data_IF_916271273355
#
_entry.id   IF_916271273355
#
_cell.length_a   1.000
_cell.length_b   1.000
_cell.length_c   1.000
_cell.angle_alpha   90.00
_cell.angle_beta   90.00
_cell.angle_gamma   90.00
#
_symmetry.space_group_name_H-M   'P 1'
#
loop_
_entity.id
_entity.type
_entity.pdbx_description
1 polymer ?
#
# COMPACT_ATOMS: atom_id res chain seq x y z
N UNK A 1 -10.57 20.87 -35.84
CA UNK A 1 -9.82 20.50 -34.29
C UNK A 1 -8.86 20.00 -34.65
N UNK A 2 -7.61 20.67 -34.07
CA UNK A 2 -6.15 19.96 -34.44
C UNK A 2 -5.74 19.62 -33.15
N UNK A 3 -4.96 18.89 -32.63
CA UNK A 3 -4.48 17.76 -31.60
C UNK A 3 -3.10 18.78 -31.26
N UNK A 4 -3.00 19.28 -30.15
CA UNK A 4 -1.65 20.46 -29.00
C UNK A 4 -0.73 18.84 -28.44
N UNK A 5 -0.16 18.33 -29.78
CA UNK A 5 1.25 17.62 -28.49
C UNK A 5 1.87 18.93 -27.69
N UNK A 6 2.21 18.94 -26.46
CA UNK A 6 3.13 19.64 -26.06
C UNK A 6 4.16 18.88 -25.32
N UNK A 7 5.65 19.30 -26.06
CA UNK A 7 6.94 18.95 -25.77
C UNK A 7 7.60 19.78 -24.62
N UNK A 8 7.57 19.28 -23.52
CA UNK A 8 8.05 19.50 -21.87
C UNK A 8 9.90 19.96 -22.80
N UNK A 9 10.25 20.86 -22.28
CA UNK A 9 11.84 21.44 -22.78
C UNK A 9 12.27 21.44 -21.21
N UNK A 10 13.19 20.30 -20.62
CA UNK A 10 13.63 20.67 -19.83
C UNK A 10 14.60 21.84 -19.59
N UNK A 11 14.88 22.49 -18.52
CA UNK A 11 15.28 23.67 -18.37
C UNK A 11 16.13 23.18 -17.50
N UNK A 12 17.24 22.36 -16.75
CA UNK A 12 18.35 22.17 -15.99
C UNK A 12 18.97 23.96 -15.39
N UNK A 13 18.79 23.68 -14.21
CA UNK A 13 19.53 24.60 -13.13
C UNK A 13 20.48 23.91 -11.82
N UNK A 14 22.00 24.22 -12.47
CA UNK A 14 22.85 23.33 -11.54
C UNK A 14 23.33 24.55 -10.59
N UNK A 15 23.07 24.03 -9.31
CA UNK A 15 23.47 25.10 -8.18
C UNK A 15 24.29 24.18 -7.06
N UNK A 16 26.22 24.65 -7.66
CA UNK A 16 26.48 24.05 -6.73
C UNK A 16 27.21 24.71 -5.56
N UNK A 17 26.89 23.75 -4.11
CA UNK A 17 27.21 24.30 -2.83
C UNK A 17 28.35 23.50 -2.05
N UNK A 18 29.24 24.65 -2.03
CA UNK A 18 30.71 24.12 -1.28
C UNK A 18 30.40 23.64 0.31
N UNK A 19 30.54 22.81 0.83
CA UNK A 19 30.98 22.68 2.05
C UNK A 19 32.09 22.38 2.87
N UNK A 20 32.90 23.38 3.20
CA UNK A 20 34.48 23.40 3.78
C UNK A 20 34.03 22.86 5.53
N UNK A 21 34.48 21.90 6.39
CA UNK A 21 34.52 21.50 7.56
C UNK A 21 36.18 21.49 7.82
N UNK A 22 36.31 22.48 9.26
CA UNK A 22 37.68 22.16 9.91
C UNK A 22 37.03 21.76 11.20
N UNK A 23 38.04 21.25 11.70
CA UNK A 23 38.45 20.79 12.71
C UNK A 23 37.49 20.35 14.18
N UNK A 24 38.01 19.11 15.07
CA UNK A 24 38.13 19.00 16.09
C UNK A 24 38.19 17.74 16.69
N UNK A 25 39.13 17.38 16.86
CA UNK A 25 39.82 16.37 17.78
C UNK A 25 39.79 16.52 19.40
N UNK A 26 38.98 15.35 20.04
CA UNK A 26 39.74 15.01 21.28
C UNK A 26 39.19 15.75 22.38
N UNK A 27 38.34 14.43 23.55
CA UNK A 27 38.75 13.50 24.40
C UNK A 27 38.48 12.70 25.35
N UNK A 28 38.28 11.40 25.36
CA UNK A 28 38.08 10.18 26.77
C UNK A 28 37.53 10.95 28.04
N UNK A 29 36.96 10.33 29.03
CA UNK A 29 36.37 8.83 29.61
C UNK A 29 35.25 8.99 30.32
N UNK A 30 34.70 7.78 31.01
CA UNK A 30 35.03 6.45 30.90
C UNK A 30 33.66 5.19 30.93
N UNK A 31 34.60 3.89 30.95
CA UNK A 31 33.67 3.12 30.81
C UNK A 31 32.82 2.80 31.85
N UNK A 32 31.28 1.81 30.93
CA UNK A 32 30.20 0.83 31.75
C UNK A 32 30.20 -0.02 30.35
N UNK A 33 30.51 -1.01 31.19
CA UNK A 33 29.95 -2.14 30.75
C UNK A 33 29.62 -2.73 29.20
N UNK A 34 30.43 -3.29 28.63
CA UNK A 34 30.00 -4.20 27.12
C UNK A 34 29.00 -5.44 27.30
N UNK A 35 27.63 -4.95 27.72
CA UNK A 35 27.38 -6.50 27.24
C UNK A 35 27.47 -6.58 25.45
N UNK A 36 27.67 -7.53 25.27
CA UNK A 36 27.96 -8.22 23.59
C UNK A 36 26.38 -8.12 22.96
N UNK A 37 26.90 -6.66 22.09
CA UNK A 37 25.49 -6.57 21.06
C UNK A 37 25.66 -7.54 20.40
N UNK A 38 24.02 -8.54 20.06
CA UNK A 38 24.16 -9.15 19.22
C UNK A 38 23.97 -8.39 17.74
N UNK A 39 24.97 -8.59 17.25
CA UNK A 39 25.42 -8.88 15.83
C UNK A 39 24.63 -9.37 15.07
N UNK A 40 23.05 -8.97 14.90
CA UNK A 40 22.16 -9.77 13.57
C UNK A 40 22.66 -9.46 12.51
N UNK A 41 24.04 -10.65 12.37
CA UNK A 41 24.18 -10.81 11.15
C UNK A 41 22.91 -10.40 9.43
N UNK A 42 23.59 -8.89 8.54
CA UNK A 42 22.36 -9.20 7.55
C UNK A 42 21.84 -10.06 6.95
N UNK A 43 22.74 -11.70 6.90
CA UNK A 43 22.25 -12.97 6.62
C UNK A 43 20.91 -13.50 7.07
N UNK A 44 20.74 -13.33 8.36
CA UNK A 44 19.61 -13.53 9.57
C UNK A 44 18.25 -12.78 8.75
N UNK A 45 18.25 -11.14 8.62
CA UNK A 45 16.84 -10.48 8.26
C UNK A 45 16.69 -11.20 6.61
N UNK A 46 17.87 -11.13 5.51
CA UNK A 46 17.75 -11.52 4.47
C UNK A 46 17.03 -12.75 4.23
N UNK A 47 17.19 -14.01 5.13
CA UNK A 47 16.67 -15.23 5.07
C UNK A 47 15.59 -15.05 5.96
N UNK A 48 15.15 -14.44 6.68
CA UNK A 48 13.60 -14.26 7.62
C UNK A 48 12.81 -13.49 6.37
N UNK A 49 13.02 -12.42 5.50
CA UNK A 49 12.33 -12.08 4.66
C UNK A 49 11.93 -13.25 3.21
N UNK A 50 12.59 -13.90 3.15
CA UNK A 50 12.61 -15.09 2.50
C UNK A 50 12.04 -16.33 3.02
N UNK A 51 11.58 -16.32 3.75
CA UNK A 51 10.53 -17.33 4.76
C UNK A 51 9.38 -16.82 5.17
N UNK A 52 8.24 -17.05 4.11
CA UNK A 52 6.95 -16.87 4.46
C UNK A 52 6.17 -16.36 3.59
N UNK A 53 4.77 -16.13 3.59
CA UNK A 53 4.19 -15.54 2.29
C UNK A 53 3.97 -14.19 1.88
N UNK A 54 4.56 -13.80 0.99
CA UNK A 54 4.72 -12.57 0.52
C UNK A 54 2.92 -12.24 0.14
N UNK A 55 2.46 -11.02 -0.08
CA UNK A 55 0.91 -10.29 -0.47
C UNK A 55 1.54 -9.51 -1.46
N UNK A 56 1.24 -9.48 -2.99
CA UNK A 56 1.13 -9.10 -4.29
C UNK A 56 -0.27 -8.95 -4.33
N UNK A 57 -0.57 -7.65 -4.86
CA UNK A 57 -1.60 -7.39 -5.29
C UNK A 57 -1.74 -6.52 -6.85
N UNK A 58 -2.67 -7.31 -7.65
CA UNK A 58 -2.66 -7.04 -8.92
C UNK A 58 -3.85 -6.78 -9.01
N UNK A 59 -3.99 -4.97 -10.05
CA UNK A 59 -5.19 -4.52 -10.71
C UNK A 59 -5.35 -5.21 -11.98
N UNK A 60 -6.39 -5.51 -12.44
CA UNK A 60 -7.31 -6.38 -13.69
C UNK A 60 -7.94 -4.65 -13.92
N UNK A 61 -7.60 -4.62 -15.68
CA UNK A 61 -8.67 -4.21 -16.64
C UNK A 61 -9.46 -4.50 -16.53
N UNK A 62 -10.93 -4.11 -16.93
CA UNK A 62 -12.32 -5.26 -17.44
C UNK A 62 -13.36 -4.57 -17.86
N UNK A 63 -13.91 -4.52 -18.95
CA UNK A 63 -14.86 -3.97 -19.45
C UNK A 63 -14.42 -3.38 -20.97
N UNK A 64 -15.21 -2.39 -21.58
CA UNK A 64 -14.84 -2.27 -23.36
C UNK A 64 -13.65 -1.32 -23.34
N UNK A 65 -13.87 -0.24 -22.24
CA UNK A 65 -12.29 0.60 -21.73
C UNK A 65 -12.13 0.80 -20.13
N UNK A 66 -12.13 -0.15 -19.65
CA UNK A 66 -11.38 -0.49 -18.29
C UNK A 66 -12.33 0.22 -17.40
N UNK A 67 -13.53 0.03 -17.68
CA UNK A 67 -14.65 1.04 -16.64
C UNK A 67 -14.62 0.23 -15.45
N UNK A 68 -14.24 -0.88 -15.73
CA UNK A 68 -14.54 -1.64 -14.06
C UNK A 68 -12.87 -2.47 -13.92
N UNK A 69 -12.75 -2.77 -12.46
CA UNK A 69 -11.38 -3.08 -11.87
C UNK A 69 -11.65 -3.92 -11.08
N UNK A 70 -10.74 -4.60 -10.90
CA UNK A 70 -10.46 -6.01 -10.07
C UNK A 70 -9.40 -6.15 -9.56
N UNK A 71 -9.15 -6.31 -7.76
CA UNK A 71 -8.16 -6.22 -7.12
C UNK A 71 -8.15 -7.75 -7.62
N UNK A 72 -6.81 -8.37 -7.25
CA UNK A 72 -6.42 -9.75 -7.39
C UNK A 72 -5.31 -9.65 -6.31
N UNK A 73 -5.55 -10.55 -5.08
CA UNK A 73 -4.48 -10.55 -4.55
C UNK A 73 -3.70 -11.83 -4.22
N UNK A 74 -2.11 -12.17 -3.98
CA UNK A 74 -1.48 -13.41 -4.50
C UNK A 74 -1.25 -13.26 -3.35
N UNK A 75 -1.14 -14.74 -2.20
CA UNK A 75 0.11 -14.68 -1.46
C UNK A 75 1.13 -15.82 -2.28
N UNK A 76 2.29 -15.41 -1.99
CA UNK A 76 3.14 -16.19 -2.88
C UNK A 76 4.49 -16.76 -2.20
N UNK A 77 4.78 -17.86 -1.49
CA UNK A 77 6.33 -18.02 -0.82
C UNK A 77 7.27 -18.16 -1.45
N UNK A 78 8.52 -17.88 -2.49
CA UNK A 78 9.31 -17.80 -2.35
C UNK A 78 10.17 -18.78 -2.34
N UNK A 79 10.71 -19.35 -1.63
CA UNK A 79 11.40 -20.62 -0.88
C UNK A 79 10.59 -21.55 -1.39
N UNK A 80 9.10 -21.85 -1.43
CA UNK A 80 8.97 -22.74 -1.97
C UNK A 80 8.11 -23.06 -3.07
N UNK A 81 8.00 -22.00 -4.09
CA UNK A 81 6.95 -21.56 -5.13
C UNK A 81 5.75 -21.63 -5.03
N UNK A 82 5.20 -22.02 -3.70
CA UNK A 82 3.49 -21.95 -3.17
C UNK A 82 2.95 -20.56 -3.54
N UNK A 83 1.66 -20.57 -4.12
CA UNK A 83 0.85 -19.73 -4.38
C UNK A 83 -0.38 -19.37 -4.26
N UNK A 84 -1.24 -18.66 -3.91
CA UNK A 84 -2.50 -18.57 -3.81
C UNK A 84 -3.26 -17.29 -4.10
N UNK A 85 -4.08 -17.59 -5.06
CA UNK A 85 -4.87 -15.91 -5.13
C UNK A 85 -6.61 -15.97 -4.74
N UNK A 86 -6.52 -14.77 -4.48
CA UNK A 86 -8.25 -15.02 -4.21
C UNK A 86 -8.58 -13.29 -5.06
N UNK A 87 -9.35 -13.24 -5.87
CA UNK A 87 -9.93 -12.19 -6.64
C UNK A 87 -11.25 -11.70 -6.08
N UNK A 88 -11.56 -10.46 -5.61
CA UNK A 88 -12.47 -9.31 -4.81
C UNK A 88 -13.28 -9.64 -6.13
N UNK A 89 -14.67 -9.27 -5.76
CA UNK A 89 -15.12 -8.67 -6.76
C UNK A 89 -15.07 -7.61 -7.86
N UNK A 90 -15.37 -7.09 -8.45
CA UNK A 90 -15.54 -6.07 -9.77
C UNK A 90 -15.88 -4.89 -8.72
N UNK A 91 -15.31 -4.11 -9.44
CA UNK A 91 -15.61 -2.68 -8.84
C UNK A 91 -15.62 -1.90 -10.20
N UNK A 92 -16.68 -0.54 -10.36
CA UNK A 92 -16.58 0.55 -11.10
C UNK A 92 -14.76 0.93 -10.76
N UNK A 93 -14.41 1.68 -12.18
CA UNK A 93 -13.01 1.64 -12.01
C UNK A 93 -12.30 2.27 -10.66
N UNK A 94 -11.99 2.25 -9.54
CA UNK A 94 -11.30 2.63 -8.37
C UNK A 94 -11.18 3.77 -8.32
N UNK A 95 -12.03 4.52 -7.35
CA UNK A 95 -11.84 5.86 -6.67
C UNK A 95 -10.81 5.93 -5.74
N UNK A 96 -10.12 4.83 -5.37
CA UNK A 96 -8.97 4.65 -4.67
C UNK A 96 -7.26 4.69 -5.63
N UNK A 97 -6.86 6.01 -5.34
CA UNK A 97 -5.33 6.07 -5.85
C UNK A 97 -4.83 5.03 -5.46
N UNK A 98 -3.49 4.94 -6.89
CA UNK A 98 -3.23 3.57 -6.67
C UNK A 98 -2.53 3.23 -5.06
N UNK A 99 -1.91 4.55 -4.64
CA UNK A 99 -1.38 4.66 -3.25
C UNK A 99 -1.84 4.38 -2.37
N UNK A 100 -3.10 4.71 -2.40
CA UNK A 100 -4.55 4.20 -1.30
C UNK A 100 -5.16 3.09 -1.80
N UNK A 101 -4.64 2.44 -2.43
CA UNK A 101 -4.90 0.54 -2.58
C UNK A 101 -4.13 -0.20 -1.55
N UNK A 102 -3.25 0.35 -1.07
CA UNK A 102 -2.51 -0.26 0.14
C UNK A 102 -3.01 -0.48 1.53
N UNK A 103 -3.91 0.90 1.79
CA UNK A 103 -4.97 0.61 2.59
C UNK A 103 -6.15 -0.12 2.59
N UNK A 104 -6.44 -1.41 1.82
CA UNK A 104 -7.40 -1.96 1.36
C UNK A 104 -7.14 -2.63 2.16
N UNK A 105 -6.00 -3.49 2.26
CA UNK A 105 -5.78 -4.92 3.37
C UNK A 105 -5.38 -4.44 4.20
N UNK A 106 -5.75 -5.69 5.10
CA UNK A 106 -5.44 -5.50 6.91
C UNK A 106 -3.77 -5.34 7.20
N UNK A 107 -3.31 -4.41 7.81
CA UNK A 107 -1.72 -4.69 8.17
C UNK A 107 -1.68 -6.09 8.63
N UNK A 108 -2.37 -7.39 9.21
CA UNK A 108 -2.18 -8.69 9.15
C UNK A 108 -2.41 -9.90 7.97
N UNK A 109 -2.63 -8.79 6.77
CA UNK A 109 -2.64 -10.19 5.71
C UNK A 109 -4.16 -10.39 5.22
N UNK A 110 -4.86 -10.47 6.49
CA UNK A 110 -6.10 -11.57 6.59
C UNK A 110 -6.80 -10.78 5.95
N UNK A 111 -7.57 -9.65 5.72
CA UNK A 111 -8.79 -9.21 4.85
C UNK A 111 -8.57 -7.90 4.19
N UNK A 112 -9.26 -8.26 3.19
CA UNK A 112 -9.72 -7.14 2.33
C UNK A 112 -10.46 -6.25 1.73
N UNK A 113 -10.73 -5.01 1.91
CA UNK A 113 -11.90 -4.32 1.23
C UNK A 113 -11.79 -3.92 -0.33
N UNK A 114 -12.92 -3.95 -1.11
CA UNK A 114 -12.98 -4.06 -2.86
C UNK A 114 -12.50 -2.67 -3.12
N UNK A 115 -12.93 -1.59 -2.47
CA UNK A 115 -12.93 -0.20 -2.83
C UNK A 115 -12.74 0.84 -1.53
N UNK A 116 -11.73 1.99 -1.70
CA UNK A 116 -12.58 2.69 -0.48
C UNK A 116 -13.31 3.22 -0.46
N UNK A 117 -14.22 3.20 -1.36
CA UNK A 117 -15.44 3.70 -1.68
C UNK A 117 -16.42 2.62 -1.45
N UNK A 118 -17.73 2.77 -0.55
CA UNK A 118 -18.60 2.11 0.41
C UNK A 118 -19.53 1.67 -1.11
N UNK A 119 -19.90 0.88 -1.25
CA UNK A 119 -20.77 0.02 -2.63
C UNK A 119 -22.07 0.59 -1.93
N UNK A 120 -23.17 1.50 -2.99
CA UNK A 120 -24.13 2.30 -1.96
C UNK A 120 -25.11 0.84 -1.86
N UNK A 121 -25.03 -0.16 -2.03
CA UNK A 121 -25.78 -1.62 -1.16
C UNK A 121 -25.50 -1.57 0.06
N UNK A 122 -24.27 -1.74 0.72
CA UNK A 122 -23.75 -2.01 1.67
C UNK A 122 -23.86 -0.67 2.50
N UNK A 123 -23.25 0.59 1.79
CA UNK A 123 -23.98 2.31 2.57
C UNK A 123 -25.26 2.05 3.11
N UNK A 124 -26.49 1.69 2.15
CA UNK A 124 -27.94 1.38 2.44
C UNK A 124 -28.21 0.01 3.83
N UNK A 125 -27.61 -0.66 3.59
CA UNK A 125 -27.57 -1.63 4.99
C UNK A 125 -27.05 -1.22 5.94
N UNK A 126 -25.61 -0.56 6.06
CA UNK A 126 -24.79 -0.39 7.25
C UNK A 126 -24.07 -1.88 7.15
N UNK A 127 -24.18 -2.96 6.22
CA UNK A 127 -23.58 -4.26 6.57
C UNK A 127 -22.39 -3.94 5.30
N UNK A 128 -21.10 -4.22 6.01
CA UNK A 128 -19.74 -3.90 5.43
C UNK A 128 -19.32 -5.03 4.92
N UNK A 129 -18.98 -5.40 3.89
CA UNK A 129 -18.05 -6.20 3.09
C UNK A 129 -16.75 -7.12 3.29
N UNK A 130 -16.18 -7.72 4.06
CA UNK A 130 -14.77 -7.85 4.50
C UNK A 130 -14.40 -9.33 3.71
N UNK A 131 -13.50 -9.49 2.78
CA UNK A 131 -12.63 -10.69 2.01
C UNK A 131 -11.48 -11.34 2.98
N UNK A 132 -11.82 -12.28 3.35
CA UNK A 132 -10.66 -13.19 3.57
C UNK A 132 -9.23 -13.59 2.50
N UNK A 133 -8.15 -13.35 2.59
CA UNK A 133 -7.26 -13.40 2.01
C UNK A 133 -6.53 -14.84 2.29
N UNK A 134 -6.73 -15.33 3.36
CA UNK A 134 -6.58 -16.70 3.82
C UNK A 134 -7.55 -18.03 3.27
N UNK A 135 -8.76 -17.58 2.46
CA UNK A 135 -9.51 -18.75 2.66
C UNK A 135 -10.51 -17.30 1.81
N UNK A 136 -11.42 -18.76 0.91
CA UNK A 136 -12.94 -17.92 0.35
C UNK A 136 -13.81 -17.45 1.11
N UNK A 137 -13.59 -16.83 2.44
CA UNK A 137 -14.75 -17.07 3.26
C UNK A 137 -15.03 -15.27 3.26
N UNK A 138 -16.49 -14.65 3.64
CA UNK A 138 -16.51 -13.57 3.99
C UNK A 138 -16.98 -13.30 5.32
N UNK A 139 -16.58 -11.96 5.50
CA UNK A 139 -17.54 -11.84 7.25
C UNK A 139 -18.31 -10.24 6.54
N UNK A 140 -18.86 -10.46 7.19
CA UNK A 140 -20.30 -8.93 7.09
C UNK A 140 -19.79 -8.08 8.56
N UNK A 141 -19.59 -6.91 8.29
CA UNK A 141 -19.30 -6.19 9.44
C UNK A 141 -20.49 -5.23 9.46
N UNK A 142 -21.63 -5.14 10.57
CA UNK A 142 -23.00 -4.20 10.98
C UNK A 142 -22.18 -3.32 11.47
N UNK A 143 -21.99 -2.29 10.34
CA UNK A 143 -21.34 -1.32 11.37
C UNK A 143 -22.48 -0.47 12.42
N UNK A 144 -23.85 -0.45 12.13
CA UNK A 144 -24.98 0.41 12.53
C UNK A 144 -24.82 -0.48 13.90
N UNK A 145 -24.88 -1.78 14.28
CA UNK A 145 -25.30 -2.74 15.49
C UNK A 145 -23.05 -2.26 15.81
N UNK A 146 -22.18 -2.30 15.75
CA UNK A 146 -21.43 -1.71 16.08
C UNK A 146 -20.95 -0.32 17.05
N UNK A 147 -21.54 0.91 16.06
CA UNK A 147 -21.82 2.04 16.58
C UNK A 147 -23.05 2.32 17.29
N UNK A 148 -23.81 1.79 17.20
CA UNK A 148 -25.34 1.62 17.87
C UNK A 148 -26.10 2.80 17.57
N UNK A 149 -25.66 3.06 16.45
CA UNK A 149 -26.71 4.17 15.10
C UNK A 149 -27.14 3.43 14.19
N UNK A 150 -28.64 3.41 13.85
CA UNK A 150 -29.51 2.08 13.39
C UNK A 150 -29.28 3.09 11.85
N UNK A 151 -29.26 4.21 11.62
CA UNK A 151 -29.77 5.16 10.65
C UNK A 151 -27.89 5.18 10.09
N UNK A 152 -26.71 5.02 10.42
CA UNK A 152 -26.10 5.27 9.98
C UNK A 152 -25.17 4.51 8.05
N UNK A 153 -24.72 4.97 7.79
CA UNK A 153 -24.39 4.97 6.25
C UNK A 153 -23.16 5.23 6.00
N UNK A 154 -22.40 4.33 6.02
CA UNK A 154 -20.77 4.54 5.25
C UNK A 154 -20.84 5.16 4.17
N UNK A 155 -19.59 5.88 3.78
CA UNK A 155 -19.07 6.21 2.52
C UNK A 155 -17.96 6.00 2.41
N UNK A 156 -17.15 6.12 3.05
CA UNK A 156 -15.81 5.51 2.78
C UNK A 156 -15.29 4.58 4.24
N UNK A 157 -14.04 3.72 3.69
CA UNK A 157 -13.61 3.40 4.61
C UNK A 157 -12.42 2.58 4.46
N UNK A 158 -11.23 2.69 5.12
CA UNK A 158 -9.63 2.06 5.24
C UNK A 158 -8.89 1.38 6.10
N UNK A 159 -8.44 0.52 6.03
CA UNK A 159 -7.39 -0.16 7.17
C UNK A 159 -6.86 0.78 7.71
N UNK A 160 -6.47 0.51 8.83
CA UNK A 160 -5.21 1.35 9.45
C UNK A 160 -3.83 0.69 9.06
N UNK A 161 -2.86 1.29 8.52
CA UNK A 161 -2.22 0.11 8.06
C UNK A 161 -0.73 0.16 9.04
N UNK A 162 -0.81 0.34 10.41
CA UNK A 162 -0.14 0.40 11.02
C UNK A 162 -0.83 -0.62 12.71
N UNK A 163 -2.11 -1.01 12.15
CA UNK A 163 -3.05 -1.75 13.35
C UNK A 163 -3.22 -2.68 12.54
N UNK A 164 -3.41 -4.19 12.54
CA UNK A 164 -4.56 -5.03 11.57
C UNK A 164 -5.21 -5.65 12.11
N UNK A 165 -5.92 -4.78 13.09
CA UNK A 165 -7.53 -5.16 13.47
C UNK A 165 -8.37 -3.59 13.62
N UNK A 166 -7.50 -2.79 12.79
CA UNK A 166 -8.22 -1.39 12.95
C UNK A 166 -8.88 -1.11 11.36
N UNK A 167 -10.01 -0.79 11.33
CA UNK A 167 -10.58 0.22 9.94
C UNK A 167 -11.42 1.38 10.32
N UNK A 168 -11.14 2.40 9.74
CA UNK A 168 -11.78 3.46 9.65
C UNK A 168 -12.70 3.81 8.76
N UNK A 169 -13.93 3.87 8.92
CA UNK A 169 -15.14 4.20 8.38
C UNK A 169 -15.87 5.50 8.40
N UNK A 170 -15.80 6.32 6.94
CA UNK A 170 -16.59 7.66 6.82
C UNK A 170 -18.23 7.23 7.14
N UNK A 171 -18.93 8.52 7.94
CA UNK A 171 -20.02 8.36 7.53
C UNK A 171 -20.85 8.99 6.80
N UNK A 172 -21.97 9.37 6.22
CA UNK A 172 -22.81 10.43 5.35
C UNK A 172 -22.80 11.84 6.09
N UNK A 173 -22.55 11.56 7.73
CA UNK A 173 -22.60 13.30 8.37
C UNK A 173 -21.20 13.38 8.35
N UNK A 174 -20.14 12.91 7.78
CA UNK A 174 -18.56 12.77 7.78
C UNK A 174 -18.05 12.72 9.39
N UNK A 175 -18.56 12.03 10.38
CA UNK A 175 -18.38 11.28 11.09
C UNK A 175 -17.39 10.31 10.90
N UNK A 176 -16.37 10.05 11.52
CA UNK A 176 -15.09 9.35 11.54
C UNK A 176 -14.99 8.57 12.72
N UNK A 177 -15.04 6.79 11.94
CA UNK A 177 -15.11 5.85 13.06
C UNK A 177 -14.15 5.35 12.89
N UNK A 178 -13.59 4.32 13.77
CA UNK A 178 -12.44 3.66 14.50
C UNK A 178 -13.38 2.41 14.84
N UNK A 179 -13.21 1.38 14.07
CA UNK A 179 -14.06 -0.27 13.86
C UNK A 179 -12.60 -1.24 14.41
N UNK A 180 -13.06 -1.67 15.48
CA UNK A 180 -11.84 -2.79 15.73
C UNK A 180 -12.64 -3.89 15.44
N UNK A 181 -12.06 -4.39 14.65
CA UNK A 181 -12.42 -5.84 14.16
C UNK A 181 -12.21 -6.86 15.46
N UNK A 182 -11.62 -7.41 16.28
CA UNK A 182 -11.40 -7.82 16.87
C UNK A 182 -12.41 -8.28 18.40
N UNK A 183 -12.03 -7.19 18.67
CA UNK A 183 -13.19 -6.76 19.43
C UNK A 183 -14.85 -6.39 19.34
N UNK A 184 -14.88 -6.07 17.97
CA UNK A 184 -16.33 -6.08 17.45
C UNK A 184 -17.08 -4.69 18.33
N UNK A 185 -16.45 -3.73 17.99
CA UNK A 185 -16.67 -2.17 18.86
C UNK A 185 -15.88 -1.03 17.71
N UNK A 186 -17.11 0.01 17.66
CA UNK A 186 -16.93 1.14 16.93
C UNK A 186 -16.55 2.01 18.10
N UNK A 187 -15.90 3.20 17.78
CA UNK A 187 -15.42 4.45 18.45
C UNK A 187 -15.34 5.62 17.38
N UNK A 188 -16.05 6.41 17.37
CA UNK A 188 -15.84 8.13 17.35
C UNK A 188 -14.88 8.83 17.40
N UNK A 189 -13.82 8.77 16.53
CA UNK A 189 -12.70 9.39 16.49
C UNK A 189 -12.70 11.10 16.44
N UNK A 190 -13.61 11.34 15.69
CA UNK A 190 -14.36 12.45 15.30
C UNK A 190 -15.04 12.71 14.17
N UNK A 191 -14.61 13.65 13.40
CA UNK A 191 -15.80 14.25 12.32
C UNK A 191 -15.05 15.19 11.16
N UNK A 192 -15.17 14.90 9.97
CA UNK A 192 -14.27 15.71 9.13
C UNK A 192 -15.24 17.05 9.02
N UNK A 193 -13.97 18.34 8.69
CA UNK A 193 -14.93 19.71 8.65
C UNK A 193 -15.87 19.85 7.35
N UNK A 194 -17.35 20.42 7.68
CA UNK A 194 -18.00 20.92 6.70
C UNK A 194 -17.74 22.69 6.31
N UNK A 195 -17.50 22.52 4.91
CA UNK A 195 -17.00 23.28 4.40
C UNK A 195 -17.89 23.85 2.84
N UNK A 196 -17.83 24.99 2.59
CA UNK A 196 -18.57 25.05 0.82
C UNK A 196 -17.56 24.62 0.13
N UNK A 197 -17.69 24.05 -0.65
CA UNK A 197 -17.23 23.54 -1.85
C UNK A 197 -15.50 22.58 -1.29
N UNK A 198 -16.31 22.21 -0.79
CA UNK A 198 -14.99 21.16 -0.07
C UNK A 198 -15.83 19.44 -0.33
N UNK A 199 -15.33 18.44 -0.40
CA UNK A 199 -16.19 17.02 -0.10
C UNK A 199 -15.12 16.23 0.67
N UNK A 200 -15.57 14.84 0.87
CA UNK A 200 -14.87 13.57 1.07
C UNK A 200 -14.85 12.88 0.15
N UNK A 201 -13.83 12.43 -0.98
CA UNK A 201 -14.42 12.21 -2.18
C UNK A 201 -13.48 10.79 -2.29
N UNK A 202 -13.64 10.12 -0.81
CA UNK A 202 -13.25 8.60 -0.60
C UNK A 202 -11.89 8.46 -0.49
N UNK A 203 -11.03 9.31 -0.29
CA UNK A 203 -9.63 9.71 0.37
C UNK A 203 -8.92 9.43 1.74
N UNK A 204 -7.69 9.01 1.66
CA UNK A 204 -7.27 8.46 3.09
C UNK A 204 -5.76 8.43 2.93
N UNK A 205 -4.90 9.72 3.95
CA UNK A 205 -3.88 9.27 3.98
C UNK A 205 -3.25 8.24 3.96
N UNK A 206 -2.12 7.93 3.20
CA UNK A 206 -1.48 6.78 3.07
C UNK A 206 -1.03 5.91 4.01
N UNK A 207 -0.04 6.77 4.37
CA UNK A 207 0.72 6.38 5.96
C UNK A 207 -0.09 6.13 7.13
N UNK A 208 -1.13 7.03 7.58
CA UNK A 208 -1.55 6.98 8.80
C UNK A 208 -3.41 6.23 8.56
N UNK A 209 -3.62 6.12 7.35
CA UNK A 209 -5.32 5.63 6.98
C UNK A 209 -6.37 6.57 7.96
N UNK A 210 -6.09 7.74 7.77
CA UNK A 210 -6.70 8.94 8.36
C UNK A 210 -7.58 9.20 7.34
N UNK A 211 -8.69 9.61 7.20
CA UNK A 211 -9.26 10.69 6.44
C UNK A 211 -9.23 11.93 5.57
N UNK A 212 -9.26 12.30 4.69
CA UNK A 212 -9.00 13.86 4.34
C UNK A 212 -10.08 14.19 3.48
N UNK A 213 -10.74 15.59 3.17
CA UNK A 213 -11.47 16.02 2.36
C UNK A 213 -10.16 17.12 1.51
N UNK A 214 -11.37 17.25 0.42
CA UNK A 214 -10.80 18.07 -0.84
C UNK A 214 -12.10 19.05 -1.42
N UNK A 215 -10.81 19.92 -1.83
CA UNK A 215 -11.58 21.00 -2.40
C UNK A 215 -11.73 20.24 -3.83
N UNK A 216 -13.53 20.89 -4.50
CA UNK A 216 -13.94 20.69 -5.60
C UNK A 216 -12.89 21.78 -6.66
N UNK A 217 -12.88 22.63 -6.41
CA UNK A 217 -12.66 23.73 -7.43
C UNK A 217 -10.59 23.61 -7.51
N UNK A 218 -10.02 23.38 -6.64
CA UNK A 218 -8.26 22.74 -6.53
C UNK A 218 -7.84 21.58 -6.04
N UNK A 219 -6.77 21.40 -6.15
CA UNK A 219 -6.06 20.23 -5.58
C UNK A 219 -5.37 20.46 -3.80
N UNK A 220 -6.52 21.02 -3.60
CA UNK A 220 -6.24 21.03 -2.71
C UNK A 220 -6.84 20.22 -1.44
N UNK A 221 -6.66 19.94 -0.22
CA UNK A 221 -7.13 18.74 0.50
C UNK A 221 -6.81 19.65 2.07
N UNK A 222 -7.45 18.34 2.93
CA UNK A 222 -7.25 18.89 4.87
C UNK A 222 -7.47 17.95 5.19
N UNK A 223 -6.74 17.36 5.94
CA UNK A 223 -5.12 17.91 6.08
C UNK A 223 -4.42 18.03 4.85
N UNK A 224 -3.71 19.12 4.94
CA UNK A 224 -3.04 19.63 3.54
C UNK A 224 -1.64 18.34 3.30
N UNK A 225 -1.51 18.11 1.85
CA UNK A 225 -0.17 17.38 1.40
C UNK A 225 -0.89 16.09 1.25
N UNK A 226 -2.33 15.64 1.04
CA UNK A 226 -2.81 14.56 0.34
C UNK A 226 -3.07 14.83 -0.67
N UNK A 227 -3.48 13.36 -1.86
CA UNK A 227 -4.38 13.38 -2.95
C UNK A 227 -3.01 13.40 -4.19
N UNK A 228 -3.27 13.65 -5.34
CA UNK A 228 -2.82 13.70 -6.39
C UNK A 228 -1.56 14.29 -6.21
N UNK A 229 -1.27 15.63 -5.19
CA UNK A 229 0.09 16.24 -5.11
C UNK A 229 0.94 15.40 -3.92
N UNK A 230 0.47 14.49 -3.17
CA UNK A 230 1.24 13.63 -2.00
C UNK A 230 2.34 12.52 -2.91
N UNK A 231 3.74 13.35 -3.10
CA UNK A 231 5.03 12.42 -3.58
C UNK A 231 5.71 11.86 -2.28
N UNK A 232 5.08 11.52 -1.42
CA UNK A 232 5.82 10.76 0.21
C UNK A 232 5.56 9.28 -0.20
N UNK A 233 6.32 8.94 -0.42
CA UNK A 233 6.55 6.75 -0.33
C UNK A 233 5.58 6.19 0.74
N UNK A 234 4.85 5.36 -0.45
CA UNK A 234 4.51 4.53 0.53
C UNK A 234 5.03 3.40 1.55
N UNK A 235 4.93 3.87 2.76
CA UNK A 235 5.48 3.02 4.12
C UNK A 235 4.84 1.89 4.49
N UNK A 236 5.37 1.03 4.68
CA UNK A 236 4.46 -0.07 5.41
C UNK A 236 5.97 -1.27 5.90
N UNK A 237 5.65 -1.78 7.35
CA UNK A 237 6.08 -2.99 7.72
C UNK A 237 7.82 -2.85 8.21
N UNK A 238 8.24 -0.94 8.14
CA UNK A 238 9.80 -0.80 8.50
C UNK A 238 9.82 -0.91 6.93
N UNK A 239 9.48 -0.59 6.14
CA UNK A 239 10.30 -0.31 4.88
C UNK A 239 8.88 0.30 3.76
N UNK A 240 9.27 0.43 2.60
CA UNK A 240 8.99 1.32 1.21
C UNK A 240 8.30 0.20 0.02
N UNK A 241 7.33 0.56 -0.26
CA UNK A 241 6.74 0.30 -1.91
C UNK A 241 7.66 0.29 -2.69
N UNK A 242 8.01 -0.51 -3.67
CA UNK A 242 8.98 -0.02 -4.37
C UNK A 242 7.51 -0.15 -5.83
N UNK A 243 7.28 0.52 -6.79
CA UNK A 243 6.75 0.41 -7.80
C UNK A 243 7.37 1.01 -8.99
N UNK A 244 6.99 -0.27 -9.95
CA UNK A 244 7.73 -0.47 -11.11
C UNK A 244 7.38 0.26 -12.24
N UNK A 245 6.69 0.72 -13.21
CA UNK A 245 6.06 1.34 -14.46
C UNK A 245 6.97 1.78 -15.29
N UNK A 246 8.15 0.77 -15.21
CA UNK A 246 9.06 1.34 -16.84
C UNK A 246 10.43 2.03 -16.18
N UNK A 247 10.00 3.22 -15.54
CA UNK A 247 11.65 3.99 -15.20
C UNK A 247 12.36 3.73 -14.14
N UNK A 248 13.28 4.04 -13.85
CA UNK A 248 14.45 3.27 -13.15
C UNK A 248 14.53 3.83 -11.28
N UNK A 249 14.30 2.79 -10.47
CA UNK A 249 14.35 3.14 -9.43
C UNK A 249 15.25 3.19 -8.83
N UNK A 250 14.67 4.20 -7.90
CA UNK A 250 15.86 5.18 -6.99
C UNK A 250 16.84 4.32 -6.14
N UNK A 251 18.13 4.65 -6.47
CA UNK A 251 19.17 4.12 -5.75
C UNK A 251 19.20 2.02 -6.02
N UNK A 252 18.42 1.30 -6.66
CA UNK A 252 18.90 0.14 -6.99
C UNK A 252 18.81 0.16 -8.72
N UNK A 253 18.79 -1.34 -8.99
CA UNK A 253 19.58 -1.17 -10.25
C UNK A 253 18.13 -1.79 -11.08
N UNK A 254 18.69 -1.49 -12.16
CA UNK A 254 17.36 -2.07 -13.23
C UNK A 254 16.77 -3.24 -12.92
N UNK A 255 15.35 -3.28 -12.91
CA UNK A 255 14.36 -4.42 -13.14
C UNK A 255 14.58 -5.46 -14.13
N UNK A 256 14.68 -6.92 -14.08
CA UNK A 256 15.11 -7.56 -14.66
C UNK A 256 14.05 -8.61 -15.68
N UNK A 257 12.95 -7.20 -15.34
CA UNK A 257 11.74 -7.65 -16.18
C UNK A 257 10.92 -6.39 -16.20
N UNK A 258 9.99 -6.51 -17.22
CA UNK A 258 8.95 -5.33 -17.66
C UNK A 258 7.79 -5.24 -16.50
N UNK A 259 7.20 -5.80 -15.95
CA UNK A 259 6.27 -5.56 -15.10
C UNK A 259 6.63 -6.70 -14.05
N UNK A 260 6.56 -5.54 -12.76
CA UNK A 260 7.31 -5.64 -11.59
C UNK A 260 6.69 -4.77 -10.03
N UNK A 261 6.73 -5.31 -9.11
CA UNK A 261 6.40 -4.54 -8.00
C UNK A 261 7.85 -4.79 -6.95
N UNK A 262 7.83 -4.59 -5.55
CA UNK A 262 8.58 -4.72 -5.11
C UNK A 262 8.50 -4.01 -3.62
N UNK A 263 9.19 -4.13 -2.53
CA UNK A 263 9.55 -3.39 -1.33
C UNK A 263 10.76 -3.23 -1.02
N UNK A 264 11.07 -2.03 -0.41
CA UNK A 264 12.67 -1.91 -0.19
C UNK A 264 12.55 -1.47 1.55
N UNK A 265 13.37 -2.68 2.47
CA UNK A 265 13.39 -2.59 4.18
C UNK A 265 13.97 -1.03 4.36
N UNK A 266 13.54 -0.77 5.47
CA UNK A 266 14.52 0.44 6.04
C UNK A 266 16.27 0.20 6.00
N UNK A 267 16.65 -1.14 6.14
CA UNK A 267 17.87 -1.48 5.47
C UNK A 267 18.73 -1.01 4.53
N UNK A 268 17.74 -0.57 3.60
CA UNK A 268 18.50 -0.57 2.13
C UNK A 268 18.40 -1.91 1.48
N UNK A 269 17.94 -3.02 1.72
CA UNK A 269 17.95 -4.21 1.64
C UNK A 269 16.19 -4.21 0.56
N UNK A 270 15.91 -4.80 -0.60
CA UNK A 270 15.25 -5.03 -1.79
C UNK A 270 14.72 -5.89 -1.97
N UNK A 271 13.25 -6.21 -2.33
CA UNK A 271 12.64 -7.48 -3.12
C UNK A 271 12.23 -7.02 -4.24
N UNK A 272 12.14 -7.73 -5.14
CA UNK A 272 11.11 -7.57 -6.77
C UNK A 272 10.65 -8.34 -6.90
N UNK A 273 9.53 -8.35 -7.52
CA UNK A 273 8.49 -9.92 -8.03
C UNK A 273 8.04 -9.37 -9.59
N UNK A 274 9.06 -10.04 -9.98
CA UNK A 274 8.37 -10.02 -11.48
C UNK A 274 7.51 -11.13 -12.04
N UNK A 275 6.44 -10.37 -12.61
CA UNK A 275 5.53 -11.19 -13.19
C UNK A 275 5.06 -11.02 -14.49
N UNK A 276 6.09 -10.75 -15.94
CA UNK A 276 5.81 -10.81 -16.95
C UNK A 276 5.29 -12.09 -17.52
N UNK A 277 5.34 -13.39 -17.10
CA UNK A 277 5.11 -14.47 -17.22
C UNK A 277 3.56 -14.87 -16.27
N UNK A 278 2.69 -15.65 -16.75
CA UNK A 278 1.65 -16.25 -15.58
C UNK A 278 2.16 -16.91 -14.39
N UNK A 279 3.54 -16.86 -14.18
CA UNK A 279 4.56 -17.10 -12.97
C UNK A 279 4.96 -15.95 -12.61
N UNK A 280 4.79 -15.99 -11.07
CA UNK A 280 5.49 -14.90 -10.13
C UNK A 280 6.88 -15.23 -10.03
N UNK A 281 8.48 -14.40 -10.56
CA UNK A 281 9.68 -14.73 -9.95
C UNK A 281 10.10 -13.53 -8.94
N UNK A 282 10.84 -14.17 -7.67
CA UNK A 282 11.16 -12.88 -6.74
C UNK A 282 13.08 -12.86 -6.96
N UNK A 283 13.50 -11.91 -6.89
CA UNK A 283 14.50 -11.52 -7.13
C UNK A 283 15.03 -10.37 -5.69
N UNK A 284 16.09 -10.61 -5.11
CA UNK A 284 16.90 -10.01 -4.08
C UNK A 284 17.86 -9.05 -4.77
N UNK A 285 18.42 -7.69 -3.98
CA UNK A 285 18.90 -6.66 -4.08
C UNK A 285 19.54 -6.07 -2.56
N UNK A 286 20.94 -6.62 -2.30
CA UNK A 286 21.28 -6.24 -0.94
C UNK A 286 21.28 -4.73 -0.42
N UNK A 287 21.63 -4.16 0.27
CA UNK A 287 22.08 -2.84 0.61
C UNK A 287 23.13 -2.87 -0.45
N UNK A 288 22.73 -1.69 -1.19
CA UNK A 288 24.05 -0.74 -2.28
C UNK A 288 24.41 -1.87 -3.10
N UNK A 289 23.72 -3.20 -3.62
CA UNK A 289 23.22 -3.85 -4.32
C UNK A 289 23.48 -3.69 -5.46
N UNK A 290 24.37 -3.60 -6.57
CA UNK A 290 24.39 -3.08 -7.95
C UNK A 290 23.55 -4.37 -8.66
N UNK A 291 23.22 -5.13 -8.35
CA UNK A 291 22.34 -6.51 -9.21
C UNK A 291 21.25 -7.11 -8.40
N UNK A 292 20.27 -7.36 -9.49
CA UNK A 292 19.15 -8.30 -8.36
C UNK A 292 19.37 -9.99 -8.65
N UNK A 293 19.61 -10.46 -7.49
CA UNK A 293 19.88 -11.44 -7.65
C UNK A 293 18.76 -12.56 -7.55
N UNK A 294 18.01 -13.77 -8.29
CA UNK A 294 16.93 -14.31 -8.71
C UNK A 294 16.97 -15.50 -7.22
N UNK A 295 15.87 -15.38 -6.41
CA UNK A 295 15.58 -15.77 -5.16
C UNK A 295 14.45 -17.24 -5.35
N UNK A 296 15.34 -18.31 -4.39
CA UNK A 296 13.79 -19.45 -4.86
C UNK A 296 12.89 -19.82 -5.60
N UNK A 297 11.82 -20.69 -6.07
CA UNK A 297 11.32 -21.03 -6.86
C UNK A 297 10.23 -20.58 -7.46
N UNK A 298 9.90 -19.80 -8.51
CA UNK A 298 9.23 -19.53 -9.19
C UNK A 298 7.61 -19.80 -8.67
N UNK A 299 6.64 -18.72 -8.56
CA UNK A 299 5.28 -19.62 -8.23
C UNK A 299 5.29 -20.74 -9.74
N UNK A 300 4.24 -21.28 -9.17
CA UNK A 300 2.64 -21.81 -10.78
C UNK A 300 2.16 -20.70 -11.16
N UNK A 301 1.61 -20.82 -12.47
CA UNK A 301 0.87 -20.25 -13.07
C UNK A 301 -0.30 -19.25 -11.65
N UNK A 302 -0.45 -17.93 -11.64
CA UNK A 302 -0.93 -17.44 -10.64
C UNK A 302 -1.20 -16.43 -11.06
N UNK A 303 -0.61 -15.54 -12.03
CA UNK A 303 -0.36 -14.01 -12.46
C UNK A 303 -1.99 -13.57 -13.49
N UNK A 304 -2.57 -13.05 -13.12
CA UNK A 304 -3.98 -12.74 -13.79
C UNK A 304 -3.77 -12.60 -15.47
N UNK A 305 -4.18 -13.06 -16.29
CA UNK A 305 -4.07 -12.49 -17.65
C UNK A 305 -4.45 -11.36 -18.00
N UNK A 306 -5.10 -10.57 -17.52
CA UNK A 306 -5.55 -9.27 -17.68
C UNK A 306 -4.86 -8.15 -16.24
N UNK A 307 -3.70 -8.27 -16.05
CA UNK A 307 -3.21 -7.83 -15.02
C UNK A 307 -2.66 -6.71 -15.54
N UNK A 308 -3.29 -5.49 -15.38
CA UNK A 308 -2.87 -4.05 -15.68
C UNK A 308 -1.38 -3.40 -14.62
N UNK A 309 -1.33 -3.92 -13.43
CA UNK A 309 -0.69 -3.40 -12.46
C UNK A 309 -0.91 -4.03 -11.55
N UNK A 310 1.01 -4.74 -11.11
CA UNK A 310 1.34 -4.80 -9.69
C UNK A 310 1.45 -4.06 -8.66
N UNK A 311 0.64 -3.58 -8.28
CA UNK A 311 0.34 -2.42 -7.25
C UNK A 311 1.22 -2.35 -6.01
N UNK A 312 1.18 -3.60 -5.34
CA UNK A 312 2.35 -3.42 -4.27
C UNK A 312 2.75 -5.03 -4.26
N UNK A 313 3.59 -5.33 -3.14
CA UNK A 313 4.29 -6.44 -2.64
C UNK A 313 4.83 -6.01 -1.57
N UNK A 314 4.38 -6.66 -0.49
CA UNK A 314 4.08 -6.80 1.02
C UNK A 314 4.62 -7.58 1.73
N UNK A 315 6.01 -7.65 2.53
CA UNK A 315 6.41 -8.43 2.96
C UNK A 315 5.72 -9.85 4.03
N UNK A 316 6.45 -10.58 4.27
CA UNK A 316 5.57 -12.10 5.49
C UNK A 316 5.37 -11.25 6.56
N UNK A 317 3.99 -11.07 7.02
CA UNK A 317 4.23 -11.02 8.69
C UNK A 317 4.44 -12.02 9.48
N UNK A 318 4.48 -12.18 10.99
CA UNK A 318 5.23 -12.80 11.94
C UNK A 318 3.85 -13.19 12.88
#
# INVERSE_FOLDING_TARGET
MPRLTTTRALAATAAALVVTVLAGCGNATPDRASAPAQSGSADTAQAQAGNGDWLLRFTTAEGEDGEQARAVYVQYNPTTGAAQSRALPRVTASDASQDEQVLMVSADHRWAIPDTGVPGSESRTGKLTLYSLTSDATESLDIRALTGHPDLKAVGWAFDPTHAGLLRVVDTGLGVWKVDLAAKSATQEGTLPRRDGWIFGNGFDKATGEPYIESIDSDQTEPAGNGDSDTRPVEREGGTLLRYDGEPLDALPKPPCGFAGGFRYADGSAWLFCADTPSIAAYQAAKDGATWHRFGTPSQSVVPNAAAELTFALPPVA
#
